data_IF_558710718996
#
_entry.id   IF_558710718996
#
_cell.length_a   1.000
_cell.length_b   1.000
_cell.length_c   1.000
_cell.angle_alpha   90.00
_cell.angle_beta   90.00
_cell.angle_gamma   90.00
#
_symmetry.space_group_name_H-M   'P 1'
#
loop_
_entity.id
_entity.type
_entity.pdbx_description
1 polymer ?
#
# COMPACT_ATOMS: atom_id res chain seq x y z
N UNK A 1 -46.71 -1.03 40.72
CA UNK A 1 -44.99 -1.12 41.14
C UNK A 1 -44.44 -2.75 40.93
N UNK A 2 -44.82 -3.72 41.08
CA UNK A 2 -44.08 -4.96 41.02
C UNK A 2 -43.78 -5.59 39.67
N UNK A 3 -44.48 -4.81 38.69
CA UNK A 3 -44.24 -5.31 36.88
C UNK A 3 -43.05 -4.43 36.98
N UNK A 4 -43.01 -2.74 37.20
CA UNK A 4 -41.48 -2.20 36.23
C UNK A 4 -40.49 -2.42 37.38
N UNK A 5 -40.49 -3.01 38.62
CA UNK A 5 -39.23 -3.36 39.40
C UNK A 5 -38.37 -4.82 38.65
N UNK A 6 -39.35 -5.39 38.39
CA UNK A 6 -38.58 -6.60 37.80
C UNK A 6 -37.75 -6.36 36.29
N UNK A 7 -38.70 -5.04 35.37
CA UNK A 7 -38.04 -4.73 34.33
C UNK A 7 -36.99 -4.08 34.53
N UNK A 8 -36.94 -3.36 35.72
CA UNK A 8 -35.51 -2.42 35.75
C UNK A 8 -34.31 -3.53 36.38
N UNK A 9 -34.82 -4.24 37.02
CA UNK A 9 -33.62 -5.44 37.20
C UNK A 9 -32.75 -5.87 35.96
N UNK A 10 -33.71 -6.42 35.48
CA UNK A 10 -32.93 -7.17 34.22
C UNK A 10 -32.22 -6.12 33.13
N UNK A 11 -32.89 -5.03 33.18
CA UNK A 11 -31.84 -3.85 32.29
C UNK A 11 -30.48 -3.90 33.50
N UNK A 12 -30.30 -4.09 34.56
CA UNK A 12 -28.85 -3.77 35.69
C UNK A 12 -28.40 -5.22 35.27
N UNK A 13 -28.98 -6.07 35.36
CA UNK A 13 -27.94 -7.37 35.07
C UNK A 13 -27.37 -7.04 33.54
N UNK A 14 -28.30 -6.74 32.41
CA UNK A 14 -27.34 -6.57 30.98
C UNK A 14 -26.07 -5.82 31.02
N UNK A 15 -25.97 -4.71 31.79
CA UNK A 15 -25.15 -3.97 31.85
C UNK A 15 -23.48 -4.24 32.45
N UNK A 16 -23.50 -5.33 33.48
CA UNK A 16 -22.44 -6.33 33.81
C UNK A 16 -21.56 -6.73 32.71
N UNK A 17 -21.76 -7.07 31.87
CA UNK A 17 -20.99 -7.82 30.70
C UNK A 17 -20.51 -7.02 29.95
N UNK A 18 -20.08 -5.70 29.90
CA UNK A 18 -18.79 -4.98 29.24
C UNK A 18 -17.29 -5.32 29.13
N UNK A 19 -16.98 -5.86 28.69
CA UNK A 19 -15.36 -6.23 28.68
C UNK A 19 -14.78 -4.36 28.58
N UNK A 20 -13.95 -4.99 29.34
CA UNK A 20 -13.32 -3.39 29.24
C UNK A 20 -12.32 -3.52 28.22
N UNK A 21 -13.04 -2.69 27.29
CA UNK A 21 -12.02 -2.47 25.90
C UNK A 21 -11.15 -1.40 26.72
N UNK A 22 -9.23 -1.76 26.06
CA UNK A 22 -8.54 -1.53 26.12
C UNK A 22 -8.14 0.19 25.47
N UNK A 23 -7.73 0.96 26.34
CA UNK A 23 -7.68 2.16 25.38
C UNK A 23 -6.29 2.34 24.52
N UNK A 24 -6.80 1.34 23.22
CA UNK A 24 -5.85 1.37 21.85
C UNK A 24 -5.78 2.53 21.28
N UNK A 25 -6.07 3.92 22.02
CA UNK A 25 -5.88 5.38 21.04
C UNK A 25 -4.25 5.82 21.02
N UNK A 26 -3.53 5.82 20.32
CA UNK A 26 -2.35 6.16 19.95
C UNK A 26 -2.49 7.63 20.87
N UNK A 27 -1.63 7.39 21.36
CA UNK A 27 -1.61 8.98 22.69
C UNK A 27 -1.57 10.13 22.56
N UNK A 28 -2.82 10.46 22.13
CA UNK A 28 -2.70 12.00 21.91
C UNK A 28 -3.46 12.34 23.21
N UNK A 29 -2.39 12.75 24.15
CA UNK A 29 -3.23 13.61 24.88
C UNK A 29 -3.95 14.58 24.70
N UNK A 30 -4.48 15.56 25.45
CA UNK A 30 -5.53 16.72 25.34
C UNK A 30 -4.54 17.86 24.70
N UNK A 31 -5.24 18.40 23.66
CA UNK A 31 -4.40 19.79 22.82
C UNK A 31 -3.52 20.52 24.15
N UNK A 32 -4.32 20.57 25.09
CA UNK A 32 -3.51 21.38 26.11
C UNK A 32 -1.99 20.88 26.90
N UNK A 33 -2.10 19.17 26.75
CA UNK A 33 -1.11 18.80 27.59
C UNK A 33 0.04 18.65 26.46
N UNK A 34 -0.43 18.64 25.10
CA UNK A 34 0.52 19.09 24.34
C UNK A 34 0.76 19.96 23.80
N UNK A 35 0.62 21.07 24.15
CA UNK A 35 0.91 22.39 24.38
C UNK A 35 1.95 23.03 25.39
N UNK A 36 1.82 22.01 26.49
CA UNK A 36 2.59 22.38 27.38
C UNK A 36 3.72 21.40 27.13
N UNK A 37 3.61 20.23 27.04
CA UNK A 37 4.92 19.36 26.37
C UNK A 37 5.51 20.35 25.42
N UNK A 38 5.29 20.98 24.46
CA UNK A 38 6.14 21.39 23.20
C UNK A 38 6.91 22.43 24.18
N UNK A 39 6.09 23.74 24.81
CA UNK A 39 6.57 24.74 25.63
C UNK A 39 7.82 24.18 26.19
N UNK A 40 7.56 23.27 27.11
CA UNK A 40 8.74 22.83 28.07
C UNK A 40 9.76 22.38 27.06
N UNK A 41 9.55 21.44 26.08
CA UNK A 41 10.68 21.13 25.22
C UNK A 41 11.65 22.43 25.18
N UNK A 42 10.49 23.15 24.00
CA UNK A 42 11.19 24.46 23.57
C UNK A 42 11.83 25.00 24.67
N UNK A 43 11.80 25.27 26.40
CA UNK A 43 12.61 25.80 26.90
C UNK A 43 13.72 25.26 26.92
N UNK A 44 13.62 23.90 27.26
CA UNK A 44 14.70 22.69 27.26
C UNK A 44 15.55 23.37 26.12
N UNK A 45 15.52 23.56 25.13
CA UNK A 45 16.33 24.03 23.80
C UNK A 45 16.96 25.41 23.73
N UNK A 46 15.97 26.51 24.74
CA UNK A 46 16.66 27.75 24.64
C UNK A 46 17.45 27.55 25.59
N UNK A 47 17.80 26.63 26.72
CA UNK A 47 18.35 26.66 27.57
C UNK A 47 20.02 25.64 27.07
N UNK A 48 19.88 25.17 26.00
CA UNK A 48 21.14 24.44 24.80
C UNK A 48 21.72 25.36 24.07
N UNK A 49 21.42 26.06 24.36
CA UNK A 49 22.87 27.04 23.07
C UNK A 49 23.95 26.08 22.55
N UNK A 50 23.19 25.76 21.58
CA UNK A 50 24.22 24.95 20.19
C UNK A 50 24.67 25.68 19.58
N UNK A 51 26.01 26.27 19.31
CA UNK A 51 26.63 27.19 19.38
C UNK A 51 26.35 27.85 18.11
N UNK A 52 26.21 28.94 17.51
CA UNK A 52 25.80 29.20 16.46
C UNK A 52 26.78 28.75 15.41
N UNK A 53 26.68 28.15 14.70
CA UNK A 53 27.25 27.62 13.21
C UNK A 53 26.56 28.12 12.34
N UNK A 54 27.62 29.27 11.95
CA UNK A 54 26.74 30.22 11.10
C UNK A 54 26.67 29.58 9.82
N UNK A 55 25.48 30.34 9.18
CA UNK A 55 25.01 29.94 7.96
C UNK A 55 26.20 29.18 6.97
N UNK A 56 25.47 28.33 6.05
CA UNK A 56 27.00 27.25 5.24
C UNK A 56 26.46 28.84 3.88
N UNK A 57 27.24 29.58 3.60
CA UNK A 57 27.57 29.94 2.35
C UNK A 57 28.33 31.27 2.56
N UNK A 58 29.94 30.62 2.50
CA UNK A 58 30.67 31.95 1.72
C UNK A 58 32.17 30.95 1.83
N UNK A 59 32.70 30.66 0.62
CA UNK A 59 34.13 29.69 0.29
C UNK A 59 35.29 30.97 1.27
N UNK A 60 36.06 29.71 1.45
CA UNK A 60 36.71 30.38 2.57
C UNK A 60 38.13 29.28 1.94
N UNK A 61 39.18 29.88 1.12
CA UNK A 61 40.60 29.51 0.42
C UNK A 61 41.34 30.04 2.30
N UNK A 62 42.08 29.24 2.70
CA UNK A 62 43.23 28.77 2.72
C UNK A 62 44.23 30.40 3.53
N UNK A 63 44.10 30.64 5.22
CA UNK A 63 45.12 30.63 6.11
C UNK A 63 44.71 30.73 7.51
N UNK A 64 46.09 30.14 8.48
CA UNK A 64 45.67 29.50 9.45
C UNK A 64 45.08 30.17 10.69
N UNK A 65 44.62 29.84 11.56
CA UNK A 65 44.74 29.79 12.82
C UNK A 65 44.17 28.44 13.53
N UNK A 66 44.97 28.00 14.50
CA UNK A 66 44.17 26.90 15.57
C UNK A 66 43.49 26.28 15.58
N UNK A 67 43.24 24.78 15.53
CA UNK A 67 42.66 23.71 15.59
C UNK A 67 42.26 23.56 17.40
N UNK A 68 40.83 24.42 17.39
CA UNK A 68 40.46 24.23 18.52
C UNK A 68 39.96 22.84 18.81
N UNK A 69 40.29 22.13 19.49
CA UNK A 69 39.88 20.42 19.83
C UNK A 69 38.91 20.84 20.43
N UNK A 70 37.55 20.90 19.46
CA UNK A 70 36.45 20.53 20.82
C UNK A 70 36.43 19.38 20.84
N UNK A 71 36.86 18.77 22.16
CA UNK A 71 36.35 17.62 22.95
C UNK A 71 34.79 18.07 23.05
N UNK A 72 33.79 17.51 22.56
CA UNK A 72 32.62 17.63 23.08
C UNK A 72 32.34 16.14 23.83
N UNK A 73 32.41 16.68 25.29
CA UNK A 73 32.63 15.93 26.46
C UNK A 73 30.80 15.44 26.41
N UNK A 74 31.01 14.39 25.67
CA UNK A 74 29.42 13.48 25.43
C UNK A 74 29.30 12.81 26.52
N UNK A 75 28.15 13.62 27.81
CA UNK A 75 27.87 13.00 29.28
C UNK A 75 27.01 11.69 28.78
N UNK A 76 27.63 10.58 28.66
CA UNK A 76 26.71 9.55 28.81
C UNK A 76 25.42 9.23 28.29
N UNK A 77 25.15 9.28 26.97
CA UNK A 77 24.18 8.23 26.48
C UNK A 77 23.99 8.72 24.90
N UNK A 78 25.08 9.76 24.13
CA UNK A 78 25.08 9.63 22.75
C UNK A 78 26.02 8.73 22.44
N UNK A 79 26.06 7.71 21.18
CA UNK A 79 26.23 6.60 20.06
C UNK A 79 27.69 8.13 19.72
N UNK A 80 28.95 7.46 19.81
CA UNK A 80 30.28 8.29 18.73
C UNK A 80 30.18 8.15 17.60
N UNK A 81 29.18 7.58 16.64
CA UNK A 81 28.59 7.29 15.58
C UNK A 81 28.81 9.07 14.84
N UNK A 82 28.79 10.43 16.26
CA UNK A 82 28.59 11.21 15.58
C UNK A 82 29.85 11.56 15.58
N UNK A 83 31.07 11.07 15.77
CA UNK A 83 32.56 11.72 15.60
C UNK A 83 33.11 11.07 15.19
N UNK A 84 33.70 11.94 13.53
CA UNK A 84 34.31 11.40 12.63
C UNK A 84 36.31 10.59 13.01
N UNK A 85 36.11 10.87 13.99
CA UNK A 85 37.65 10.81 14.74
C UNK A 85 37.33 8.54 15.42
N UNK A 86 36.30 8.50 15.89
CA UNK A 86 35.69 7.93 16.39
C UNK A 86 35.26 6.41 15.45
N UNK A 87 35.03 6.89 14.49
CA UNK A 87 34.63 5.67 13.58
C UNK A 87 35.68 5.85 12.60
N UNK A 88 36.35 7.11 12.01
CA UNK A 88 37.63 6.20 11.40
C UNK A 88 38.63 6.06 11.87
N UNK A 89 38.68 5.89 13.12
CA UNK A 89 39.69 4.67 13.95
C UNK A 89 39.09 2.74 14.10
N UNK A 90 37.80 3.24 14.03
CA UNK A 90 37.29 1.66 14.25
C UNK A 90 36.40 1.08 12.96
N UNK A 91 36.27 1.91 11.72
CA UNK A 91 36.06 1.64 10.56
C UNK A 91 36.75 1.89 9.79
N UNK A 92 37.68 0.46 9.17
CA UNK A 92 38.63 1.21 7.92
C UNK A 92 37.93 0.64 6.90
N UNK A 93 39.05 0.99 5.94
CA UNK A 93 38.60 1.36 3.81
C UNK A 93 38.93 -0.43 3.87
N UNK A 94 39.49 -1.06 4.46
CA UNK A 94 39.81 -2.55 4.69
C UNK A 94 38.44 -3.37 5.01
N UNK A 95 38.12 -2.70 6.35
CA UNK A 95 36.97 -3.57 6.63
C UNK A 95 35.42 -3.25 6.12
N UNK A 96 35.53 -1.80 5.34
CA UNK A 96 34.24 -1.57 4.45
C UNK A 96 34.23 -2.26 3.38
N UNK A 97 35.60 -2.63 2.84
CA UNK A 97 35.78 -3.04 1.13
C UNK A 97 35.42 -4.87 1.62
N UNK A 98 35.59 -5.22 2.72
CA UNK A 98 35.23 -6.70 3.12
C UNK A 98 33.44 -7.03 3.04
N UNK A 99 32.85 -5.95 3.79
CA UNK A 99 30.90 -5.87 4.52
C UNK A 99 30.65 -5.50 2.68
N UNK A 100 31.46 -4.96 1.76
CA UNK A 100 30.59 -4.95 0.43
C UNK A 100 30.93 -5.85 -0.57
N UNK A 101 31.79 -6.64 -0.44
CA UNK A 101 32.36 -7.94 -0.97
C UNK A 101 31.03 -8.91 -0.28
N UNK A 102 30.49 -8.91 1.03
CA UNK A 102 29.76 -9.70 1.55
C UNK A 102 28.63 -9.76 0.86
N UNK A 103 28.42 -7.99 0.66
CA UNK A 103 27.02 -8.21 0.55
C UNK A 103 26.53 -8.34 -1.15
N UNK A 104 27.88 -7.80 -1.77
CA UNK A 104 27.71 -8.07 -3.18
C UNK A 104 27.71 -9.39 -3.95
N UNK A 105 28.31 -10.83 -2.83
CA UNK A 105 28.30 -12.41 -2.85
C UNK A 105 27.09 -12.35 -2.78
N UNK A 106 25.93 -11.79 -2.21
CA UNK A 106 24.32 -12.50 -1.70
C UNK A 106 23.46 -11.83 -3.07
N UNK A 107 23.88 -10.73 -3.29
CA UNK A 107 23.45 -9.88 -4.30
C UNK A 107 22.61 -10.54 -5.52
N UNK A 108 21.69 -11.10 -5.81
CA UNK A 108 21.05 -11.75 -7.12
C UNK A 108 20.52 -10.86 -7.84
N UNK A 109 20.69 -10.38 -9.47
CA UNK A 109 19.94 -9.52 -9.82
C UNK A 109 19.29 -10.39 -11.29
N UNK A 110 17.48 -10.63 -10.75
CA UNK A 110 16.63 -11.70 -11.47
C UNK A 110 16.47 -10.30 -12.83
N UNK A 111 16.88 -10.65 -13.53
CA UNK A 111 16.91 -10.32 -15.19
C UNK A 111 15.35 -10.45 -15.25
N UNK A 112 14.59 -9.57 -15.84
CA UNK A 112 13.15 -10.02 -16.39
C UNK A 112 13.18 -11.03 -17.16
N UNK A 113 12.47 -11.94 -17.33
CA UNK A 113 12.44 -13.16 -18.09
C UNK A 113 11.52 -12.80 -19.03
N UNK A 114 10.77 -12.77 -20.08
CA UNK A 114 9.89 -12.88 -20.78
C UNK A 114 8.80 -13.39 -20.21
N UNK A 115 7.74 -13.25 -20.03
CA UNK A 115 6.36 -13.71 -19.68
C UNK A 115 6.43 -15.16 -20.87
N UNK A 116 6.27 -16.14 -19.93
CA UNK A 116 6.07 -17.33 -21.23
C UNK A 116 4.98 -16.83 -21.93
N UNK A 117 5.46 -17.28 -23.11
CA UNK A 117 4.58 -17.16 -24.74
C UNK A 117 3.96 -18.34 -24.44
N UNK A 118 3.46 -19.17 -23.90
CA UNK A 118 2.45 -20.30 -23.42
C UNK A 118 1.60 -19.34 -23.63
N UNK A 119 0.74 -19.65 -24.71
CA UNK A 119 -0.65 -19.32 -25.12
C UNK A 119 -1.42 -20.22 -23.58
N UNK A 120 -1.22 -19.28 -22.69
CA UNK A 120 -3.09 -19.70 -21.93
C UNK A 120 -4.39 -19.42 -23.04
N UNK A 121 -4.67 -20.17 -23.57
CA UNK A 121 -5.39 -19.91 -24.12
C UNK A 121 -6.83 -19.30 -23.82
N UNK A 122 -6.93 -19.27 -22.76
CA UNK A 122 -8.28 -19.00 -21.86
C UNK A 122 -8.15 -17.54 -21.83
N UNK A 123 -6.96 -17.10 -21.08
CA UNK A 123 -6.15 -15.95 -21.07
C UNK A 123 -6.44 -15.00 -22.64
N UNK A 124 -5.57 -15.44 -23.69
CA UNK A 124 -5.42 -14.79 -24.65
C UNK A 124 -7.23 -14.47 -25.28
N UNK A 125 -8.52 -15.57 -24.97
CA UNK A 125 -9.58 -15.73 -25.22
C UNK A 125 -10.20 -14.20 -24.46
N UNK A 126 -9.91 -14.42 -23.18
CA UNK A 126 -10.81 -13.50 -22.44
C UNK A 126 -10.22 -11.96 -22.35
N UNK A 127 -9.02 -11.71 -23.08
CA UNK A 127 -7.68 -10.38 -23.57
C UNK A 127 -8.92 -10.01 -25.33
N UNK A 128 -8.84 -10.97 -25.60
CA UNK A 128 -9.42 -10.88 -27.00
C UNK A 128 -11.23 -10.08 -26.46
N UNK A 129 -11.89 -10.88 -25.52
CA UNK A 129 -13.02 -10.49 -25.28
C UNK A 129 -13.36 -9.29 -24.70
N UNK A 130 -12.12 -8.66 -23.96
CA UNK A 130 -12.36 -7.32 -23.31
C UNK A 130 -11.37 -6.63 -24.20
N UNK A 131 -10.58 -6.55 -25.28
CA UNK A 131 -10.83 -5.49 -26.25
C UNK A 131 -11.54 -5.69 -27.37
N UNK A 132 -12.68 -6.47 -27.40
CA UNK A 132 -13.49 -6.45 -28.36
C UNK A 132 -15.13 -5.41 -28.18
N UNK A 133 -15.32 -6.06 -26.66
CA UNK A 133 -16.30 -4.94 -26.08
C UNK A 133 -16.18 -3.76 -25.79
N UNK A 134 -16.72 -2.91 -25.73
CA UNK A 134 -16.39 -1.44 -25.61
C UNK A 134 -17.56 -0.55 -24.65
N UNK A 135 -18.75 -1.34 -24.11
CA UNK A 135 -19.09 -0.79 -22.64
C UNK A 135 -18.66 -1.27 -21.26
N UNK A 136 -18.96 -0.32 -20.31
CA UNK A 136 -18.00 -0.17 -19.20
C UNK A 136 -18.94 -1.12 -18.58
N UNK A 137 -18.36 -1.78 -17.30
CA UNK A 137 -18.74 -2.86 -16.37
C UNK A 137 -20.09 -1.95 -15.42
N UNK A 138 -21.32 -2.79 -15.71
CA UNK A 138 -22.17 -1.91 -15.17
C UNK A 138 -23.13 -1.66 -16.51
N UNK A 139 -23.04 -0.98 -17.51
CA UNK A 139 -23.71 -0.95 -18.25
C UNK A 139 -24.43 -2.24 -19.01
N UNK A 140 -25.51 -2.13 -19.11
CA UNK A 140 -26.55 -3.35 -19.72
C UNK A 140 -26.27 -2.95 -21.20
N UNK A 141 -26.36 -3.97 -21.59
CA UNK A 141 -26.34 -4.10 -23.58
C UNK A 141 -26.86 -5.18 -23.67
N UNK A 142 -27.26 -6.26 -23.10
CA UNK A 142 -27.99 -7.44 -22.83
C UNK A 142 -29.31 -7.15 -22.03
N UNK A 143 -30.60 -7.67 -22.70
CA UNK A 143 -31.79 -7.71 -22.02
C UNK A 143 -31.47 -9.29 -21.32
N UNK A 144 -31.47 -9.11 -19.81
CA UNK A 144 -32.00 -10.09 -19.04
C UNK A 144 -33.17 -10.05 -18.12
N UNK A 145 -33.74 -10.81 -18.06
CA UNK A 145 -34.84 -11.40 -17.38
C UNK A 145 -34.70 -11.41 -15.85
N UNK A 146 -34.38 -10.38 -15.29
CA UNK A 146 -34.12 -10.64 -13.54
C UNK A 146 -35.07 -11.45 -12.52
N UNK A 147 -36.55 -11.69 -13.46
CA UNK A 147 -37.28 -12.38 -12.63
C UNK A 147 -36.63 -14.00 -12.12
N UNK A 148 -36.56 -14.20 -10.49
CA UNK A 148 -36.05 -15.23 -10.28
C UNK A 148 -34.48 -15.10 -9.88
N UNK A 149 -33.65 -13.77 -10.36
CA UNK A 149 -31.93 -13.63 -10.29
C UNK A 149 -32.51 -12.93 -8.88
N UNK A 150 -31.77 -13.26 -7.40
CA UNK A 150 -31.83 -12.71 -6.48
C UNK A 150 -30.11 -12.85 -6.24
N UNK A 151 -29.84 -11.49 -5.42
CA UNK A 151 -28.48 -11.02 -5.17
C UNK A 151 -27.85 -12.24 -4.55
N UNK A 152 -28.33 -13.08 -3.61
CA UNK A 152 -28.00 -14.37 -2.88
C UNK A 152 -28.01 -15.51 -4.08
N UNK A 153 -28.53 -15.56 -5.08
CA UNK A 153 -28.30 -16.75 -6.29
C UNK A 153 -26.76 -16.25 -6.76
N UNK A 154 -26.91 -14.97 -6.97
CA UNK A 154 -25.56 -14.16 -7.99
C UNK A 154 -24.28 -14.36 -7.46
N UNK A 155 -24.55 -13.91 -5.73
CA UNK A 155 -23.50 -14.58 -4.67
C UNK A 155 -22.57 -15.87 -4.55
N UNK A 156 -23.56 -16.84 -5.10
CA UNK A 156 -23.59 -17.90 -4.85
C UNK A 156 -22.98 -18.62 -6.04
N UNK A 157 -23.25 -18.46 -7.02
CA UNK A 157 -22.96 -18.42 -8.57
C UNK A 157 -21.32 -18.41 -8.65
N UNK A 158 -21.44 -16.68 -8.28
CA UNK A 158 -19.87 -16.48 -8.65
C UNK A 158 -19.20 -16.63 -7.55
N UNK A 159 -19.65 -17.36 -6.10
CA UNK A 159 -18.31 -17.55 -5.29
C UNK A 159 -18.23 -19.21 -5.76
N UNK A 160 -18.75 -19.75 -6.59
CA UNK A 160 -17.93 -20.97 -7.29
C UNK A 160 -16.81 -20.98 -8.11
N UNK A 161 -15.98 -19.85 -8.34
CA UNK A 161 -14.64 -19.50 -9.04
C UNK A 161 -13.76 -19.29 -8.05
N UNK A 162 -13.04 -19.54 -8.54
CA UNK A 162 -11.54 -18.91 -7.82
C UNK A 162 -11.30 -17.35 -7.65
N UNK A 163 -11.84 -17.14 -9.17
CA UNK A 163 -11.27 -15.59 -9.33
C UNK A 163 -12.26 -14.90 -10.45
N UNK A 164 -12.40 -14.01 -10.68
CA UNK A 164 -13.10 -13.29 -11.69
C UNK A 164 -13.00 -13.59 -13.36
N UNK A 165 -11.61 -13.73 -13.62
CA UNK A 165 -11.01 -14.58 -14.88
C UNK A 165 -11.67 -15.81 -15.12
N UNK A 166 -11.70 -16.62 -13.63
CA UNK A 166 -12.32 -17.73 -14.25
C UNK A 166 -13.66 -17.68 -14.18
N UNK A 167 -14.67 -16.96 -13.97
CA UNK A 167 -15.71 -16.53 -13.62
C UNK A 167 -16.27 -16.36 -15.20
N UNK A 168 -15.54 -15.02 -15.95
CA UNK A 168 -15.60 -14.91 -17.21
C UNK A 168 -15.62 -15.99 -18.27
N UNK A 169 -14.41 -16.60 -18.25
CA UNK A 169 -14.10 -17.67 -18.88
C UNK A 169 -14.92 -18.86 -18.70
N UNK A 170 -15.93 -18.95 -17.60
CA UNK A 170 -16.92 -20.11 -17.89
C UNK A 170 -18.26 -19.59 -18.11
N UNK A 171 -18.33 -18.49 -18.22
CA UNK A 171 -19.90 -17.12 -18.69
C UNK A 171 -19.48 -17.78 -20.00
N UNK A 172 -18.04 -17.37 -20.82
CA UNK A 172 -17.85 -17.26 -22.28
C UNK A 172 -18.41 -18.70 -22.70
N UNK A 173 -17.44 -20.15 -22.18
CA UNK A 173 -18.06 -21.31 -22.58
C UNK A 173 -19.16 -21.85 -22.29
N UNK A 174 -20.03 -21.64 -21.14
CA UNK A 174 -21.64 -21.59 -21.39
C UNK A 174 -22.52 -20.64 -22.01
N UNK A 175 -21.96 -19.96 -23.02
CA UNK A 175 -23.12 -18.85 -24.28
C UNK A 175 -22.57 -17.61 -23.89
N UNK A 176 -21.99 -17.09 -22.76
CA UNK A 176 -21.38 -15.75 -22.78
C UNK A 176 -22.94 -15.14 -22.67
N UNK A 177 -22.31 -13.94 -23.03
CA UNK A 177 -23.46 -12.43 -23.02
C UNK A 177 -24.80 -13.08 -23.90
N UNK A 178 -25.03 -13.84 -24.66
CA UNK A 178 -26.06 -14.09 -24.99
C UNK A 178 -27.43 -15.26 -24.58
N UNK A 179 -26.00 -16.05 -23.71
CA UNK A 179 -26.99 -16.82 -22.90
C UNK A 179 -26.72 -17.10 -21.42
N UNK A 180 -27.10 -15.93 -20.24
CA UNK A 180 -26.45 -16.32 -19.05
C UNK A 180 -26.82 -17.65 -18.41
N UNK A 181 -26.86 -18.90 -18.99
CA UNK A 181 -27.63 -20.27 -18.25
C UNK A 181 -27.22 -19.92 -16.88
N UNK A 182 -25.76 -19.54 -16.04
CA UNK A 182 -25.29 -19.99 -15.14
C UNK A 182 -25.64 -18.66 -13.61
N UNK A 183 -26.73 -17.58 -14.62
CA UNK A 183 -26.44 -16.10 -13.68
C UNK A 183 -25.46 -15.69 -13.14
N UNK A 184 -24.48 -15.55 -14.16
CA UNK A 184 -23.41 -15.33 -13.39
C UNK A 184 -23.44 -13.67 -13.61
N UNK A 185 -24.04 -12.73 -14.71
CA UNK A 185 -23.88 -11.39 -15.57
C UNK A 185 -25.95 -10.83 -15.34
N UNK A 186 -26.46 -10.51 -14.21
CA UNK A 186 -27.44 -10.66 -14.01
C UNK A 186 -27.89 -8.71 -14.33
N UNK A 187 -26.80 -7.90 -14.80
CA UNK A 187 -27.07 -6.75 -15.05
C UNK A 187 -26.56 -6.69 -16.33
N UNK A 188 -26.43 -7.64 -17.32
CA UNK A 188 -26.36 -8.08 -18.44
C UNK A 188 -25.52 -6.68 -19.51
N UNK A 189 -24.22 -6.49 -18.86
CA UNK A 189 -22.84 -5.72 -19.16
C UNK A 189 -22.50 -7.09 -19.68
N UNK A 190 -22.50 -8.13 -19.82
CA UNK A 190 -21.71 -9.00 -20.65
C UNK A 190 -20.18 -9.58 -19.67
N UNK A 191 -19.97 -8.76 -18.17
CA UNK A 191 -18.97 -9.32 -17.75
C UNK A 191 -19.16 -9.88 -16.19
N UNK A 192 -19.00 -11.05 -16.46
CA UNK A 192 -19.45 -12.48 -15.60
C UNK A 192 -18.84 -11.83 -13.85
N UNK A 193 -19.80 -11.55 -13.09
CA UNK A 193 -19.40 -11.29 -11.74
C UNK A 193 -18.52 -10.17 -11.71
N UNK A 194 -17.19 -10.23 -10.75
CA UNK A 194 -16.49 -9.21 -10.59
C UNK A 194 -15.83 -8.75 -11.67
N UNK A 195 -15.70 -9.62 -12.77
CA UNK A 195 -14.32 -9.53 -13.75
C UNK A 195 -14.64 -7.96 -14.47
N UNK A 196 -13.35 -7.55 -14.71
CA UNK A 196 -12.97 -6.32 -15.35
C UNK A 196 -12.49 -6.12 -16.55
N UNK A 197 -12.90 -6.14 -17.96
CA UNK A 197 -12.24 -5.63 -18.83
C UNK A 197 -10.77 -4.07 -18.68
N UNK A 198 -11.33 -3.70 -17.98
CA UNK A 198 -10.49 -2.21 -17.95
C UNK A 198 -8.94 -1.93 -18.01
N UNK A 199 -8.52 -3.27 -17.05
CA UNK A 199 -6.96 -3.73 -17.05
C UNK A 199 -6.55 -3.86 -18.03
N UNK A 200 -7.24 -4.71 -18.80
CA UNK A 200 -6.22 -5.44 -20.82
C UNK A 200 -7.11 -4.01 -21.41
N UNK A 201 -7.65 -3.08 -21.19
CA UNK A 201 -8.38 -2.18 -22.30
C UNK A 201 -6.53 -0.66 -21.78
N UNK A 202 -6.36 -1.02 -20.58
CA UNK A 202 -5.08 0.29 -20.30
C UNK A 202 -3.73 0.12 -20.86
N UNK A 203 -3.67 -1.49 -20.68
CA UNK A 203 -2.21 -2.47 -21.08
C UNK A 203 -2.55 -2.05 -22.86
N UNK A 204 -3.22 -2.34 -23.46
CA UNK A 204 -3.84 -2.12 -24.91
C UNK A 204 -2.70 -0.39 -25.25
N UNK A 205 -3.58 0.52 -24.37
CA UNK A 205 -3.25 1.82 -24.53
C UNK A 205 -2.11 2.20 -24.10
N UNK A 206 -1.22 1.84 -23.49
CA UNK A 206 -0.30 1.89 -22.92
C UNK A 206 0.61 1.03 -24.05
N UNK A 207 0.56 0.03 -24.21
CA UNK A 207 1.37 -0.66 -25.49
C UNK A 207 1.64 -0.03 -26.68
N UNK A 208 0.45 0.75 -26.88
CA UNK A 208 -0.11 1.13 -28.25
C UNK A 208 0.86 2.73 -28.08
N UNK A 209 0.89 3.21 -26.87
CA UNK A 209 1.60 4.62 -26.77
C UNK A 209 3.38 4.36 -27.00
N UNK A 210 3.84 3.10 -25.83
CA UNK A 210 5.43 2.25 -26.27
C UNK A 210 5.74 2.40 -27.55
N UNK A 211 5.12 2.06 -28.74
CA UNK A 211 5.06 1.72 -29.74
C UNK A 211 5.18 3.07 -30.69
N UNK A 212 5.05 4.20 -30.31
CA UNK A 212 5.14 5.61 -31.48
C UNK A 212 7.08 5.73 -30.90
N UNK A 213 7.89 5.69 -32.26
CA UNK A 213 9.10 5.52 -32.35
C UNK A 213 8.80 6.84 -32.25
N UNK A 214 10.44 7.86 -31.16
CA UNK A 214 10.98 9.23 -31.32
C UNK A 214 11.01 9.51 -32.79
N UNK A 215 9.88 10.40 -32.68
CA UNK A 215 10.89 11.18 -34.33
C UNK A 215 11.77 11.81 -34.24
N UNK A 216 12.51 11.42 -35.42
CA UNK A 216 13.83 12.39 -35.16
C UNK A 216 13.78 14.00 -35.50
N UNK A 217 14.32 14.78 -34.81
CA UNK A 217 14.27 16.23 -34.95
C UNK A 217 16.20 16.41 -35.30
#
# INVERSE_FOLDING_TARGET
>A
MMRYVFSAMVVLALAACQPKVPDSGVGFDGYSEYAKKRAARDAQLEGNQIGRGGVVSDEISQAGTQRVKQTHTSTAAISDEQDFNAVSGRETIESDKERLARQRAQYVVIEPTAVPTGSNAQGAALVKYALSTRNKRGQAIYKRSNAGMSAQRYRRNCAKYPSPDRAQTAFLNSGGPARDSKGLDPDGDGFACEWDPQPFRNARKAASIRAVPPENG
#
